data_IF_913257403145
#
_entry.id   IF_913257403145
#
_cell.length_a   1.000
_cell.length_b   1.000
_cell.length_c   1.000
_cell.angle_alpha   90.00
_cell.angle_beta   90.00
_cell.angle_gamma   90.00
#
_symmetry.space_group_name_H-M   'P 1'
#
loop_
_entity.id
_entity.type
_entity.pdbx_description
1 polymer ?
#
# COMPACT_ATOMS: atom_id res chain seq x y z
N UNK A 1 11.93 -5.30 65.64
CA UNK A 1 13.24 -4.44 65.30
C UNK A 1 13.67 -5.43 64.73
N UNK A 2 14.10 -6.32 65.27
CA UNK A 2 15.18 -7.50 64.60
C UNK A 2 14.64 -8.12 62.88
N UNK A 3 13.59 -8.11 63.22
CA UNK A 3 13.01 -8.39 61.58
C UNK A 3 13.25 -7.80 60.33
N UNK A 4 13.05 -5.90 60.97
CA UNK A 4 13.08 -5.24 59.91
C UNK A 4 14.48 -5.27 59.13
N UNK A 5 15.66 -4.97 60.72
CA UNK A 5 16.74 -4.96 59.59
C UNK A 5 17.21 -6.28 59.04
N UNK A 6 16.64 -7.79 59.31
CA UNK A 6 16.66 -8.93 58.41
C UNK A 6 16.03 -8.50 57.12
N UNK A 7 14.78 -7.68 57.10
CA UNK A 7 13.95 -7.40 55.65
C UNK A 7 14.92 -6.33 55.10
N UNK A 8 15.42 -5.52 55.34
CA UNK A 8 16.40 -4.07 54.93
C UNK A 8 17.52 -5.04 54.55
N UNK A 9 18.22 -6.27 55.07
CA UNK A 9 19.39 -6.91 55.02
C UNK A 9 18.58 -7.55 53.34
N UNK A 10 17.99 -8.56 53.23
CA UNK A 10 17.74 -9.10 52.17
C UNK A 10 17.06 -8.17 50.97
N UNK A 11 16.81 -6.66 51.34
CA UNK A 11 16.43 -6.13 49.85
C UNK A 11 17.49 -5.25 49.71
N UNK A 12 18.77 -5.29 50.43
CA UNK A 12 20.25 -4.55 50.14
C UNK A 12 20.48 -5.56 48.76
N UNK A 13 20.82 -6.78 49.68
CA UNK A 13 21.46 -7.72 48.88
C UNK A 13 20.88 -8.35 47.19
N UNK A 14 19.44 -8.02 46.99
CA UNK A 14 18.75 -8.48 45.88
C UNK A 14 18.87 -7.08 44.97
N UNK A 15 18.74 -5.83 45.53
CA UNK A 15 19.00 -4.42 45.12
C UNK A 15 20.44 -4.56 44.18
N UNK A 16 21.28 -5.05 45.29
CA UNK A 16 22.74 -5.04 44.70
C UNK A 16 23.12 -6.14 43.66
N UNK A 17 22.94 -7.25 43.36
CA UNK A 17 22.91 -8.91 43.25
C UNK A 17 21.98 -8.24 41.33
N UNK A 18 20.71 -7.67 41.52
CA UNK A 18 20.12 -7.50 40.28
C UNK A 18 20.90 -6.05 39.49
N UNK A 19 21.89 -5.08 40.41
CA UNK A 19 22.69 -4.11 39.34
C UNK A 19 23.94 -5.01 39.16
N UNK A 20 24.43 -5.82 39.61
CA UNK A 20 25.54 -6.91 39.21
C UNK A 20 24.86 -6.98 38.09
N UNK A 21 23.85 -8.14 38.27
CA UNK A 21 23.27 -8.70 36.99
C UNK A 21 22.92 -8.11 35.69
N UNK A 22 22.82 -7.23 35.86
CA UNK A 22 22.16 -5.96 34.74
C UNK A 22 23.82 -5.33 34.23
N UNK A 23 24.54 -5.25 35.22
CA UNK A 23 25.88 -4.88 34.77
C UNK A 23 27.01 -5.59 33.72
N UNK A 24 26.74 -7.41 34.18
CA UNK A 24 27.19 -8.20 33.52
C UNK A 24 26.34 -8.75 32.31
N UNK A 25 24.54 -8.55 32.29
CA UNK A 25 23.85 -8.58 31.03
C UNK A 25 24.85 -7.61 29.71
N UNK A 26 24.44 -6.37 30.28
CA UNK A 26 24.42 -5.19 29.35
C UNK A 26 26.20 -4.86 29.01
N UNK A 27 26.86 -5.89 29.84
CA UNK A 27 28.93 -5.58 29.10
C UNK A 27 29.23 -6.84 28.59
N UNK A 28 28.58 -8.42 29.23
CA UNK A 28 29.19 -9.09 28.51
C UNK A 28 28.70 -9.91 27.67
N UNK A 29 26.96 -10.18 28.33
CA UNK A 29 26.34 -11.01 26.89
C UNK A 29 25.44 -9.88 25.99
N UNK A 30 25.41 -8.88 26.64
CA UNK A 30 24.78 -8.28 25.04
C UNK A 30 25.55 -7.76 24.42
N UNK A 31 26.20 -8.15 23.76
CA UNK A 31 26.80 -7.33 22.43
C UNK A 31 26.04 -7.03 21.57
N UNK A 32 25.84 -5.20 21.93
CA UNK A 32 25.68 -4.72 20.98
C UNK A 32 26.28 -4.51 19.29
N UNK A 33 25.23 -4.88 18.49
CA UNK A 33 26.05 -5.38 17.08
C UNK A 33 26.67 -3.86 16.77
N UNK A 34 27.84 -4.17 16.26
CA UNK A 34 28.15 -2.67 15.51
C UNK A 34 27.48 -2.26 14.45
N UNK A 35 26.97 -1.03 14.22
CA UNK A 35 26.09 -0.67 13.35
C UNK A 35 27.15 -0.12 12.49
N UNK A 36 28.14 -1.00 11.41
CA UNK A 36 28.42 -0.08 10.51
C UNK A 36 27.57 0.20 9.37
N UNK A 37 27.91 0.87 8.63
CA UNK A 37 27.57 1.12 7.15
C UNK A 37 27.31 0.14 6.12
N UNK A 38 28.24 -0.72 6.17
CA UNK A 38 27.94 -1.62 5.39
C UNK A 38 26.95 -2.65 6.05
N UNK A 39 26.69 -2.83 7.04
CA UNK A 39 25.48 -3.15 7.29
C UNK A 39 23.96 -2.65 7.72
N UNK A 40 24.07 -0.95 7.46
CA UNK A 40 22.93 -0.74 7.31
C UNK A 40 22.48 -0.70 5.46
N UNK A 41 23.61 -0.82 5.11
CA UNK A 41 23.93 -0.40 3.40
C UNK A 41 23.03 -1.98 2.81
N UNK A 42 23.29 -2.96 3.57
CA UNK A 42 22.55 -4.15 3.50
C UNK A 42 21.44 -4.64 3.57
N UNK A 43 21.34 -4.14 4.71
CA UNK A 43 19.43 -4.12 5.33
C UNK A 43 18.96 -3.23 4.32
N UNK A 44 19.45 -1.77 3.63
CA UNK A 44 18.42 -1.32 2.45
C UNK A 44 18.54 -2.21 1.50
N UNK A 45 19.56 -2.85 0.66
CA UNK A 45 19.60 -3.85 -0.12
C UNK A 45 18.65 -4.93 -0.28
N UNK A 46 18.37 -5.55 0.66
CA UNK A 46 17.59 -6.66 1.14
C UNK A 46 15.99 -6.29 1.30
N UNK A 47 15.69 -4.84 1.25
CA UNK A 47 14.61 -4.34 2.07
C UNK A 47 13.93 -3.54 0.43
N UNK A 48 15.32 -2.99 -0.08
CA UNK A 48 14.47 -3.27 -2.02
C UNK A 48 14.49 -4.26 -2.42
N UNK A 49 15.22 -5.48 -2.46
CA UNK A 49 14.89 -6.71 -2.73
C UNK A 49 13.27 -7.48 -2.38
N UNK A 50 12.92 -6.45 -1.39
CA UNK A 50 11.57 -7.33 -1.01
C UNK A 50 10.31 -5.75 -1.51
N UNK A 51 10.91 -4.72 -2.14
CA UNK A 51 9.97 -4.09 -2.85
C UNK A 51 9.51 -4.79 -4.40
N UNK A 52 8.39 -4.86 -4.34
CA UNK A 52 7.89 -5.38 -5.76
C UNK A 52 8.79 -4.83 -6.73
N UNK A 53 9.08 -5.25 -7.27
CA UNK A 53 9.54 -4.79 -8.77
C UNK A 53 8.84 -4.27 -10.20
N UNK A 54 7.33 -3.78 -9.40
CA UNK A 54 6.87 -2.84 -9.67
C UNK A 54 6.68 -1.71 -9.70
N UNK A 55 7.35 -1.09 -8.56
CA UNK A 55 7.15 0.44 -8.00
C UNK A 55 8.50 1.26 -9.01
N UNK A 56 8.20 1.23 -10.37
CA UNK A 56 8.60 1.97 -11.64
C UNK A 56 8.32 1.59 -13.05
N UNK A 57 7.18 0.33 -13.28
CA UNK A 57 6.82 0.50 -14.68
C UNK A 57 5.90 1.71 -14.64
N UNK A 58 6.62 1.90 -16.38
CA UNK A 58 6.04 3.03 -16.90
C UNK A 58 4.65 2.56 -17.41
N UNK A 59 3.76 4.06 -17.10
CA UNK A 59 2.36 4.34 -17.09
C UNK A 59 1.87 3.80 -18.36
N UNK A 60 0.65 3.23 -18.41
CA UNK A 60 0.49 2.98 -19.98
C UNK A 60 -1.19 3.64 -20.34
N UNK A 61 -1.34 4.38 -21.01
CA UNK A 61 -2.81 4.61 -20.95
C UNK A 61 -3.30 4.46 -22.22
N UNK A 62 -4.42 3.49 -22.67
CA UNK A 62 -5.46 2.51 -23.14
C UNK A 62 -6.29 3.73 -23.23
N UNK A 63 -6.87 3.88 -24.99
CA UNK A 63 -7.75 5.14 -25.68
C UNK A 63 -8.80 3.55 -25.53
N UNK A 64 -9.69 3.62 -25.33
CA UNK A 64 -11.17 3.05 -24.99
C UNK A 64 -11.97 3.52 -26.42
N UNK A 65 -12.47 2.53 -26.95
CA UNK A 65 -13.21 3.43 -28.38
C UNK A 65 -14.35 4.14 -27.77
N UNK A 66 -14.47 4.99 -28.74
CA UNK A 66 -15.52 6.05 -27.89
C UNK A 66 -17.18 5.45 -28.12
N UNK A 67 -18.02 6.09 -27.05
CA UNK A 67 -19.42 5.23 -27.06
C UNK A 67 -20.05 6.27 -27.57
N UNK A 68 -21.14 6.07 -27.79
CA UNK A 68 -22.17 6.83 -28.69
C UNK A 68 -23.32 6.22 -27.82
N UNK A 69 -24.32 7.20 -27.16
CA UNK A 69 -25.64 6.34 -26.16
C UNK A 69 -26.49 7.91 -26.40
N UNK A 70 -27.94 6.86 -26.85
CA UNK A 70 -29.09 8.05 -27.23
C UNK A 70 -29.88 8.36 -25.28
N UNK A 71 -29.76 9.55 -25.13
CA UNK A 71 -30.43 9.84 -23.64
C UNK A 71 -31.56 10.39 -23.95
N UNK A 72 -32.67 10.01 -23.07
CA UNK A 72 -34.19 10.05 -22.85
C UNK A 72 -34.74 11.16 -23.83
N UNK A 73 -35.70 11.27 -24.63
CA UNK A 73 -36.58 12.27 -24.93
C UNK A 73 -36.60 13.11 -24.10
N UNK A 74 -36.66 15.10 -24.48
CA UNK A 74 -37.05 15.49 -23.25
C UNK A 74 -38.14 16.64 -24.70
N UNK A 75 -38.93 17.35 -23.38
CA UNK A 75 -39.58 18.20 -24.29
C UNK A 75 -39.36 19.39 -24.10
N UNK A 76 -38.95 20.27 -25.60
CA UNK A 76 -38.02 21.43 -25.36
C UNK A 76 -38.90 22.34 -25.52
N UNK A 77 -38.92 23.60 -25.12
CA UNK A 77 -40.12 24.86 -24.98
C UNK A 77 -40.87 24.55 -25.46
N UNK A 78 -40.91 24.42 -26.89
CA UNK A 78 -41.59 24.49 -27.71
C UNK A 78 -42.91 23.16 -28.12
N UNK A 79 -42.78 22.06 -26.75
CA UNK A 79 -43.56 21.60 -26.67
C UNK A 79 -43.23 19.64 -27.84
N UNK A 80 -41.88 19.78 -28.96
CA UNK A 80 -41.54 19.07 -29.67
C UNK A 80 -40.52 17.81 -28.73
N UNK A 81 -40.51 16.61 -28.61
CA UNK A 81 -39.76 16.02 -28.84
C UNK A 81 -38.52 16.14 -29.03
N UNK A 82 -37.57 16.07 -28.19
CA UNK A 82 -35.92 16.36 -29.12
C UNK A 82 -34.98 15.00 -28.78
N UNK A 83 -34.63 14.74 -29.11
CA UNK A 83 -33.86 13.50 -29.28
C UNK A 83 -32.20 13.79 -29.06
N UNK A 84 -31.61 14.03 -27.89
CA UNK A 84 -30.14 13.88 -28.01
C UNK A 84 -29.27 12.71 -27.88
N UNK A 85 -27.74 13.19 -27.94
CA UNK A 85 -27.01 12.01 -28.01
C UNK A 85 -25.83 12.61 -27.11
N UNK A 86 -25.14 11.79 -26.51
CA UNK A 86 -24.12 11.35 -25.39
C UNK A 86 -23.02 11.05 -25.90
N UNK A 87 -21.70 11.53 -26.38
CA UNK A 87 -20.82 11.10 -26.98
C UNK A 87 -19.37 10.93 -26.18
N UNK A 88 -19.05 10.15 -25.19
CA UNK A 88 -17.92 9.85 -24.36
C UNK A 88 -16.49 9.10 -25.18
N UNK A 89 -15.48 9.72 -24.35
CA UNK A 89 -14.17 8.94 -25.07
C UNK A 89 -13.49 9.14 -23.45
N UNK A 90 -13.15 7.76 -23.90
CA UNK A 90 -12.57 7.27 -22.15
C UNK A 90 -10.86 6.60 -22.81
N UNK A 91 -10.30 7.03 -21.39
CA UNK A 91 -8.98 6.20 -20.97
C UNK A 91 -8.71 5.77 -20.30
N UNK A 92 -8.10 4.04 -20.09
CA UNK A 92 -7.64 3.55 -18.88
C UNK A 92 -6.11 3.21 -18.77
N UNK A 93 -5.78 4.30 -17.45
CA UNK A 93 -4.09 3.95 -17.02
C UNK A 93 -3.98 2.99 -16.29
N UNK A 94 -3.02 2.53 -17.27
CA UNK A 94 -2.37 1.07 -15.90
C UNK A 94 -1.11 1.82 -15.59
N UNK A 95 -1.25 0.90 -14.39
CA UNK A 95 0.05 1.44 -13.66
C UNK A 95 1.32 0.73 -13.96
N UNK A 96 1.33 -1.06 -14.41
CA UNK A 96 2.06 -1.27 -14.90
C UNK A 96 1.97 -1.69 -16.03
N UNK A 97 2.51 -1.87 -17.26
CA UNK A 97 2.80 -1.97 -18.56
C UNK A 97 3.19 -3.58 -18.67
N UNK A 98 3.30 -4.09 -17.95
CA UNK A 98 3.04 -5.85 -17.84
C UNK A 98 1.63 -6.14 -17.91
N UNK A 99 0.95 -5.59 -17.48
CA UNK A 99 -0.77 -5.66 -17.10
C UNK A 99 -1.21 -5.66 -18.39
N UNK A 100 -0.75 -4.59 -19.52
CA UNK A 100 -1.34 -4.29 -20.41
C UNK A 100 -1.66 -5.52 -21.37
N UNK A 101 -1.28 -7.06 -21.62
CA UNK A 101 -1.91 -7.82 -22.16
C UNK A 101 -2.89 -8.38 -21.88
N UNK A 102 -3.03 -8.66 -20.36
CA UNK A 102 -4.37 -8.79 -19.51
C UNK A 102 -5.37 -8.18 -19.79
N UNK A 103 -5.04 -6.80 -19.93
CA UNK A 103 -6.07 -5.85 -19.69
C UNK A 103 -6.81 -5.56 -21.30
N UNK A 104 -5.83 -5.50 -22.17
CA UNK A 104 -6.43 -5.77 -23.53
C UNK A 104 -7.33 -7.19 -24.31
N UNK A 105 -6.94 -8.21 -23.29
CA UNK A 105 -8.00 -9.56 -23.40
C UNK A 105 -9.88 -9.07 -22.75
N UNK A 106 -9.09 -8.38 -21.43
CA UNK A 106 -10.30 -7.93 -20.61
C UNK A 106 -11.17 -7.38 -20.87
N UNK A 107 -10.70 -5.98 -22.61
CA UNK A 107 -11.08 -4.96 -22.58
C UNK A 107 -12.59 -5.09 -23.33
N UNK A 108 -13.13 -6.47 -23.68
CA UNK A 108 -14.78 -6.28 -24.26
C UNK A 108 -15.25 -6.65 -23.07
N UNK A 109 -15.57 -7.23 -21.66
CA UNK A 109 -16.01 -7.15 -20.38
C UNK A 109 -15.65 -6.09 -20.04
N UNK A 110 -15.04 -5.10 -19.99
CA UNK A 110 -15.00 -3.64 -19.39
C UNK A 110 -15.72 -2.91 -20.20
N UNK A 111 -15.92 -2.96 -21.57
CA UNK A 111 -16.86 -2.36 -22.21
C UNK A 111 -18.18 -2.53 -22.21
N UNK A 112 -18.27 -3.52 -21.87
CA UNK A 112 -19.67 -4.32 -21.63
C UNK A 112 -20.66 -3.42 -20.20
N UNK A 113 -19.39 -3.90 -19.33
CA UNK A 113 -19.90 -3.18 -17.73
C UNK A 113 -19.90 -1.64 -17.71
N UNK A 114 -19.54 -1.22 -19.06
CA UNK A 114 -19.32 0.74 -18.79
C UNK A 114 -20.95 1.01 -19.74
N UNK A 115 -20.79 0.11 -20.59
CA UNK A 115 -22.26 0.50 -21.08
C UNK A 115 -23.31 0.10 -20.63
N UNK A 116 -23.53 -0.77 -19.80
CA UNK A 116 -24.45 -1.87 -18.66
C UNK A 116 -24.71 -0.62 -17.51
N UNK A 117 -23.43 0.25 -17.00
CA UNK A 117 -24.01 1.28 -16.26
C UNK A 117 -24.37 2.46 -16.90
N UNK A 118 -24.29 2.82 -18.29
CA UNK A 118 -24.47 3.91 -19.00
C UNK A 118 -25.81 3.80 -19.54
N UNK A 119 -26.41 2.64 -19.40
CA UNK A 119 -28.16 2.12 -19.94
C UNK A 119 -28.91 2.24 -18.70
N UNK A 120 -28.23 2.25 -17.50
CA UNK A 120 -29.07 2.52 -16.10
C UNK A 120 -29.41 3.91 -16.11
#
# INVERSE_FOLDING_TARGET
MKKLGLLLGILNTLAIAAVLGLFVYTKVIYKRPAITEQKERAKLNLSEKKQDPGFGAKKIIIPLEPLTVNLDPYQGEDGKPKSHLATFSLAVELRDAREQGKFEAARPVVMDRIIQNLGK
#
